data_IF_572988846744
#
_entry.id   IF_572988846744
#
_cell.length_a   1.000
_cell.length_b   1.000
_cell.length_c   1.000
_cell.angle_alpha   90.00
_cell.angle_beta   90.00
_cell.angle_gamma   90.00
#
_symmetry.space_group_name_H-M   'P 1'
#
loop_
_entity.id
_entity.type
_entity.pdbx_description
1 polymer ?
#
# COMPACT_ATOMS: atom_id res chain seq x y z
N UNK A 1 -3.53 7.46 -18.13
CA UNK A 1 -2.91 7.52 -19.04
C UNK A 1 -3.83 6.83 -20.13
N UNK A 2 -3.67 6.58 -21.18
CA UNK A 2 -4.54 6.31 -22.74
C UNK A 2 -4.93 4.78 -22.52
N UNK A 3 -6.09 4.53 -22.74
CA UNK A 3 -6.77 2.96 -22.48
C UNK A 3 -6.04 1.69 -23.32
N UNK A 4 -5.55 0.94 -22.43
CA UNK A 4 -4.85 -0.22 -23.42
C UNK A 4 -5.38 -0.92 -24.63
N UNK A 5 -4.46 -1.17 -25.73
CA UNK A 5 -5.20 -1.31 -26.83
C UNK A 5 -5.17 -0.56 -27.96
N UNK A 6 -5.41 0.44 -27.65
CA UNK A 6 -5.43 1.87 -28.62
C UNK A 6 -4.26 2.15 -28.91
N UNK A 7 -3.71 2.80 -29.91
CA UNK A 7 -2.55 2.83 -31.13
C UNK A 7 -1.80 4.33 -30.03
N UNK A 8 -2.31 4.75 -29.50
CA UNK A 8 -1.83 6.16 -28.62
C UNK A 8 -1.02 5.24 -27.07
N UNK A 9 -1.60 4.34 -26.96
CA UNK A 9 -1.11 3.30 -26.10
C UNK A 9 0.30 2.68 -26.57
N UNK A 10 0.10 2.03 -27.67
CA UNK A 10 1.29 1.47 -28.30
C UNK A 10 2.33 2.37 -28.26
N UNK A 11 2.34 3.53 -28.44
CA UNK A 11 2.98 4.72 -29.16
C UNK A 11 4.01 4.95 -27.09
N UNK A 12 3.12 5.07 -26.89
CA UNK A 12 3.23 5.38 -25.17
C UNK A 12 4.13 4.08 -24.80
N UNK A 13 3.99 3.30 -24.92
CA UNK A 13 4.40 1.77 -24.06
C UNK A 13 6.00 1.75 -25.29
N UNK A 14 5.95 1.99 -26.47
CA UNK A 14 6.99 1.75 -26.99
C UNK A 14 8.34 2.42 -26.47
N UNK A 15 7.89 4.52 -26.65
CA UNK A 15 8.62 5.24 -25.91
C UNK A 15 9.12 5.14 -24.88
N UNK A 16 8.24 4.48 -23.62
CA UNK A 16 8.56 4.52 -22.62
C UNK A 16 9.59 3.29 -22.49
N UNK A 17 9.75 2.15 -23.01
CA UNK A 17 10.30 0.71 -23.27
C UNK A 17 11.43 1.42 -23.14
N UNK A 18 11.57 2.62 -24.84
CA UNK A 18 13.15 2.83 -25.20
C UNK A 18 13.89 3.99 -24.50
N UNK A 19 12.88 4.77 -23.76
CA UNK A 19 13.38 6.03 -22.59
C UNK A 19 13.93 4.85 -21.43
N UNK A 20 13.31 3.85 -20.85
CA UNK A 20 13.63 2.95 -19.87
C UNK A 20 15.06 2.46 -19.88
N UNK A 21 15.19 1.80 -21.14
CA UNK A 21 16.52 0.72 -22.11
C UNK A 21 17.28 1.70 -21.59
N UNK A 22 17.25 3.21 -22.22
CA UNK A 22 18.37 4.13 -22.80
C UNK A 22 19.09 4.88 -21.24
N UNK A 23 17.97 5.15 -20.02
CA UNK A 23 18.02 5.83 -18.86
C UNK A 23 18.69 4.69 -18.16
N UNK A 24 18.39 3.29 -17.94
CA UNK A 24 19.10 2.71 -17.21
C UNK A 24 20.63 1.71 -17.54
N UNK A 25 21.02 1.71 -19.10
CA UNK A 25 22.32 1.91 -19.72
C UNK A 25 23.23 2.60 -18.74
N UNK A 26 22.66 3.90 -18.27
CA UNK A 26 24.09 4.65 -17.54
C UNK A 26 23.63 4.74 -16.16
N UNK A 27 22.58 3.88 -15.72
CA UNK A 27 22.96 3.92 -14.23
C UNK A 27 23.90 3.30 -13.61
N UNK A 28 24.52 4.28 -12.37
CA UNK A 28 25.00 3.96 -11.68
C UNK A 28 24.92 3.27 -10.34
N UNK A 29 23.34 2.87 -9.85
CA UNK A 29 22.97 2.68 -8.71
C UNK A 29 21.21 2.22 -9.19
N UNK A 30 20.63 1.22 -8.23
CA UNK A 30 19.39 1.45 -8.39
C UNK A 30 18.58 0.84 -7.40
N UNK A 31 17.57 1.97 -7.18
CA UNK A 31 16.83 1.83 -5.65
C UNK A 31 15.52 0.99 -6.40
N UNK A 32 14.94 0.16 -5.86
CA UNK A 32 13.36 -0.43 -5.21
C UNK A 32 12.29 -0.16 -4.49
N UNK A 33 11.44 0.03 -4.20
CA UNK A 33 10.71 -0.27 -2.54
C UNK A 33 10.27 -1.61 -2.98
N UNK A 34 9.99 -2.64 -4.07
CA UNK A 34 10.21 -3.66 -3.90
C UNK A 34 11.11 -4.76 -4.81
N UNK A 35 11.29 -5.85 -3.89
CA UNK A 35 12.00 -7.20 -4.56
C UNK A 35 11.88 -7.21 -6.04
N UNK A 36 10.58 -7.73 -5.94
CA UNK A 36 9.92 -8.16 -7.41
C UNK A 36 10.42 -7.27 -8.78
N UNK A 37 10.08 -5.56 -8.26
CA UNK A 37 10.58 -4.62 -9.35
C UNK A 37 11.76 -4.66 -10.27
N UNK A 38 12.69 -4.97 -8.98
CA UNK A 38 14.37 -5.27 -9.31
C UNK A 38 14.77 -6.55 -9.99
N UNK A 39 13.88 -7.68 -9.80
CA UNK A 39 14.19 -8.87 -10.02
C UNK A 39 13.58 -8.73 -12.09
N UNK A 40 11.97 -8.06 -12.46
CA UNK A 40 11.60 -7.95 -13.03
C UNK A 40 12.68 -7.05 -13.94
N UNK A 41 13.17 -6.17 -13.88
CA UNK A 41 13.79 -5.10 -14.14
C UNK A 41 15.36 -5.74 -14.32
N UNK A 42 15.96 -6.84 -13.96
CA UNK A 42 17.24 -7.12 -13.92
C UNK A 42 17.29 -8.79 -14.86
N UNK A 43 15.81 -9.07 -14.94
CA UNK A 43 15.80 -10.29 -16.33
C UNK A 43 15.15 -9.38 -17.80
N UNK A 44 14.78 -8.25 -17.79
CA UNK A 44 14.87 -7.72 -18.83
C UNK A 44 16.04 -6.47 -19.22
N UNK A 45 16.57 -6.56 -18.87
CA UNK A 45 18.19 -6.05 -18.53
C UNK A 45 19.13 -6.31 -18.00
N UNK A 46 19.49 -7.55 -18.33
CA UNK A 46 20.56 -8.52 -17.84
C UNK A 46 21.77 -7.84 -17.25
N UNK A 47 22.36 -6.58 -18.38
CA UNK A 47 23.07 -6.01 -17.66
C UNK A 47 23.26 -5.07 -16.26
N UNK A 48 21.77 -5.16 -15.97
CA UNK A 48 21.88 -4.47 -14.59
C UNK A 48 22.26 -5.34 -13.14
N UNK A 49 22.51 -6.42 -13.58
CA UNK A 49 22.93 -7.26 -12.60
C UNK A 49 24.27 -7.05 -11.89
N UNK A 50 25.10 -6.51 -12.57
CA UNK A 50 26.04 -5.42 -11.90
C UNK A 50 26.22 -4.78 -11.10
N UNK A 51 25.34 -3.47 -11.39
CA UNK A 51 25.06 -2.25 -10.89
C UNK A 51 24.08 -3.13 -9.59
N UNK A 52 25.42 -2.00 -8.41
CA UNK A 52 24.96 -1.68 -7.21
C UNK A 52 23.15 -1.18 -6.99
N UNK A 53 22.53 -2.22 -6.07
CA UNK A 53 21.28 -2.19 -5.97
C UNK A 53 20.72 -2.42 -4.35
N UNK A 54 19.59 -1.76 -3.82
CA UNK A 54 18.85 -1.74 -2.88
C UNK A 54 17.81 -1.93 -3.16
N UNK A 55 16.99 -2.81 -2.09
CA UNK A 55 15.45 -2.06 -1.86
C UNK A 55 15.07 -1.79 -0.88
N UNK A 56 14.52 -0.48 -0.88
CA UNK A 56 14.25 0.56 0.35
C UNK A 56 12.86 0.91 -0.39
N UNK A 57 12.16 0.10 0.97
CA UNK A 57 11.00 0.49 0.94
C UNK A 57 10.15 1.73 1.74
N UNK A 58 9.15 2.56 1.22
CA UNK A 58 8.84 3.78 1.86
C UNK A 58 8.94 3.36 3.39
N UNK A 59 9.98 3.90 4.09
CA UNK A 59 9.83 4.11 5.45
C UNK A 59 8.84 5.07 6.46
N UNK A 60 8.73 5.25 7.74
CA UNK A 60 7.85 5.87 8.25
C UNK A 60 9.09 6.77 9.39
N UNK A 61 8.19 8.07 9.38
CA UNK A 61 9.22 9.02 10.29
C UNK A 61 8.30 9.21 12.19
N UNK A 62 9.05 9.05 13.33
CA UNK A 62 8.45 9.10 14.33
C UNK A 62 8.49 10.77 14.51
N UNK A 63 9.28 11.51 13.86
CA UNK A 63 9.06 12.66 13.76
C UNK A 63 8.04 13.26 13.21
N UNK A 64 8.16 12.93 12.02
CA UNK A 64 6.35 13.36 11.62
C UNK A 64 5.39 12.95 12.21
N UNK A 65 5.03 12.00 13.06
CA UNK A 65 4.01 11.41 13.58
C UNK A 65 3.96 12.28 15.01
N UNK A 66 4.89 12.49 15.60
CA UNK A 66 5.19 13.34 16.88
C UNK A 66 4.81 15.04 16.14
N UNK A 67 5.14 15.24 15.42
CA UNK A 67 4.91 16.92 15.06
C UNK A 67 3.48 17.07 14.02
N UNK A 68 3.07 15.33 13.55
CA UNK A 68 1.15 15.27 13.38
C UNK A 68 0.48 15.43 14.59
N UNK A 69 0.89 15.31 16.11
CA UNK A 69 0.15 15.07 16.92
C UNK A 69 -0.02 16.38 18.17
N UNK A 70 1.05 17.17 17.76
CA UNK A 70 1.17 18.16 18.07
C UNK A 70 0.52 19.54 17.20
N UNK A 71 -0.19 19.64 15.85
CA UNK A 71 -0.64 20.18 15.13
C UNK A 71 -1.90 20.47 15.94
N UNK A 72 -2.69 21.86 15.73
CA UNK A 72 -3.68 22.19 16.03
C UNK A 72 -4.77 21.17 15.05
N UNK A 73 -6.39 20.83 15.19
CA UNK A 73 -7.08 20.01 15.04
C UNK A 73 -7.05 20.09 14.16
N UNK A 74 -7.19 18.58 12.69
CA UNK A 74 -7.51 18.44 11.85
C UNK A 74 -8.70 19.51 10.86
N UNK A 75 -8.56 19.71 9.92
CA UNK A 75 -9.78 19.89 9.03
C UNK A 75 -11.11 18.62 8.78
N UNK A 76 -10.01 17.66 8.76
CA UNK A 76 -10.95 16.08 8.84
C UNK A 76 -10.93 15.70 9.86
N UNK A 77 -11.73 15.00 10.39
CA UNK A 77 -12.29 14.30 11.76
C UNK A 77 -12.73 13.22 11.49
N UNK A 78 -12.51 11.83 12.13
CA UNK A 78 -13.19 10.65 12.17
C UNK A 78 -14.61 10.91 13.09
N UNK A 79 -15.97 10.57 12.88
CA UNK A 79 -17.20 10.74 13.87
C UNK A 79 -16.82 9.80 14.99
N UNK A 80 -16.99 10.82 16.46
CA UNK A 80 -16.75 9.61 17.35
C UNK A 80 -18.11 9.73 17.82
N UNK A 81 -18.78 8.56 17.46
CA UNK A 81 -19.73 8.17 18.38
C UNK A 81 -19.63 6.73 18.77
N UNK A 82 -20.77 6.48 20.42
CA UNK A 82 -20.02 5.56 21.14
C UNK A 82 -20.64 4.46 20.77
N UNK A 83 -19.80 3.11 20.59
CA UNK A 83 -19.73 1.68 20.30
C UNK A 83 -20.04 1.80 18.20
N UNK A 84 -19.16 2.72 17.43
CA UNK A 84 -18.91 2.86 16.16
C UNK A 84 -17.47 2.39 16.27
N UNK A 85 -17.29 1.86 15.42
CA UNK A 85 -16.07 1.34 14.73
C UNK A 85 -15.68 2.24 13.56
N UNK A 86 -14.81 3.33 13.42
CA UNK A 86 -13.93 3.76 12.32
C UNK A 86 -12.85 2.93 11.53
N UNK A 87 -13.09 2.86 10.49
CA UNK A 87 -12.49 2.07 10.05
C UNK A 87 -11.72 3.17 8.58
N UNK A 88 -10.75 3.42 8.65
CA UNK A 88 -9.68 4.25 7.81
C UNK A 88 -8.71 3.62 6.81
N UNK A 89 -8.79 3.82 5.89
CA UNK A 89 -7.75 4.15 4.59
C UNK A 89 -7.69 5.65 3.79
N UNK A 90 -5.91 5.91 3.81
CA UNK A 90 -5.04 7.15 3.79
C UNK A 90 -4.80 6.87 2.04
N UNK A 91 -5.17 7.54 0.66
CA UNK A 91 -4.42 7.10 0.04
C UNK A 91 -5.27 6.53 -1.51
N UNK A 92 -4.91 7.01 -2.33
CA UNK A 92 -5.25 6.48 -3.83
C UNK A 92 -5.61 4.94 -3.74
N UNK A 93 -6.56 5.29 -3.93
CA UNK A 93 -7.59 3.45 -3.96
C UNK A 93 -7.78 3.48 -5.52
N UNK A 94 -7.62 4.44 -6.61
CA UNK A 94 -8.10 4.18 -7.88
C UNK A 94 -7.76 2.66 -9.00
N UNK A 95 -6.97 2.66 -9.93
CA UNK A 95 -6.97 1.13 -10.44
C UNK A 95 -6.44 0.31 -9.64
N UNK A 96 -5.94 0.48 -8.13
CA UNK A 96 -4.72 -0.47 -7.78
C UNK A 96 -5.22 -1.82 -6.77
N UNK A 97 -6.43 -0.83 -6.21
CA UNK A 97 -7.13 -1.54 -4.84
C UNK A 97 -8.82 -2.12 -5.35
N UNK A 98 -8.78 -2.49 -6.67
CA UNK A 98 -10.61 -2.30 -6.75
C UNK A 98 -11.13 -3.77 -6.73
N UNK A 99 -10.30 -4.86 -6.89
CA UNK A 99 -10.95 -5.97 -6.47
C UNK A 99 -10.54 -6.02 -5.02
N UNK A 100 -9.73 -5.52 -3.93
CA UNK A 100 -9.67 -5.90 -2.94
C UNK A 100 -10.61 -5.40 -2.13
N UNK A 101 -10.98 -3.98 -2.21
CA UNK A 101 -12.35 -3.06 -2.11
C UNK A 101 -13.96 -4.20 -2.42
N UNK A 102 -13.84 -4.83 -3.78
CA UNK A 102 -14.67 -5.25 -4.01
C UNK A 102 -15.10 -6.32 -3.46
N UNK A 103 -13.99 -7.29 -2.41
CA UNK A 103 -14.48 -8.42 -1.77
C UNK A 103 -14.78 -8.09 -0.63
N UNK A 104 -14.34 -6.52 -0.18
CA UNK A 104 -14.53 -6.24 1.64
C UNK A 104 -16.02 -5.77 1.44
N UNK A 105 -16.93 -4.57 0.01
CA UNK A 105 -17.88 -4.30 0.42
C UNK A 105 -18.85 -5.91 -0.11
N UNK A 106 -18.36 -6.64 -0.85
CA UNK A 106 -19.42 -8.14 -0.77
C UNK A 106 -19.33 -8.84 0.76
N UNK A 107 -18.03 -8.88 1.09
CA UNK A 107 -18.36 -9.18 2.56
C UNK A 107 -19.07 -8.30 3.49
N UNK A 108 -19.10 -7.06 3.75
CA UNK A 108 -19.76 -6.64 4.53
C UNK A 108 -21.62 -6.16 4.35
N UNK A 109 -21.76 -6.71 2.87
CA UNK A 109 -22.96 -6.40 2.17
C UNK A 109 -23.69 -8.27 3.28
N UNK A 110 -22.84 -9.16 2.92
CA UNK A 110 -23.58 -9.96 3.49
C UNK A 110 -23.55 -9.93 4.87
N UNK A 111 -22.39 -9.49 5.68
CA UNK A 111 -22.62 -9.17 7.35
C UNK A 111 -23.48 -8.24 7.67
N UNK A 112 -23.67 -7.58 6.83
CA UNK A 112 -24.94 -6.83 6.80
C UNK A 112 -26.51 -7.44 6.80
N UNK A 113 -27.11 -8.41 5.95
CA UNK A 113 -27.73 -9.16 6.09
C UNK A 113 -27.59 -9.52 7.22
N UNK A 114 -27.19 -10.94 7.23
CA UNK A 114 -27.28 -11.57 8.59
C UNK A 114 -27.13 -10.82 10.21
N UNK A 115 -26.12 -9.80 10.22
CA UNK A 115 -26.65 -8.97 11.44
C UNK A 115 -26.57 -7.26 11.25
N UNK A 116 -27.74 -7.01 10.75
CA UNK A 116 -27.94 -5.58 10.54
C UNK A 116 -27.60 -4.49 11.60
N UNK A 117 -27.90 -4.69 12.96
CA UNK A 117 -27.65 -3.56 14.12
C UNK A 117 -25.95 -3.62 14.30
N UNK A 118 -25.41 -4.59 14.15
CA UNK A 118 -24.13 -4.84 14.42
C UNK A 118 -23.55 -4.13 13.38
N UNK A 119 -23.62 -4.17 11.76
CA UNK A 119 -23.28 -4.09 10.35
C UNK A 119 -23.17 -2.23 10.87
N UNK A 120 -23.95 -1.65 11.05
CA UNK A 120 -24.67 -0.29 11.33
C UNK A 120 -23.51 0.48 12.37
N UNK A 121 -22.90 0.05 13.23
CA UNK A 121 -22.08 0.36 13.77
C UNK A 121 -20.54 0.47 13.13
N UNK A 122 -20.62 -0.21 11.85
CA UNK A 122 -19.11 0.37 11.13
C UNK A 122 -18.83 1.35 10.13
N UNK A 123 -18.08 2.10 10.39
CA UNK A 123 -18.18 3.46 9.16
C UNK A 123 -16.38 3.11 8.56
N UNK A 124 -16.53 3.24 7.15
CA UNK A 124 -15.48 3.15 6.46
C UNK A 124 -14.94 4.63 5.89
N UNK A 125 -13.79 4.41 6.32
CA UNK A 125 -13.19 5.99 5.44
C UNK A 125 -12.17 6.25 4.50
N UNK A 126 -12.79 6.96 3.82
CA UNK A 126 -11.91 6.79 2.41
C UNK A 126 -10.71 8.04 2.09
N UNK A 127 -10.15 8.43 2.37
CA UNK A 127 -9.37 9.56 2.48
C UNK A 127 -7.94 9.64 1.55
N UNK A 128 -8.21 10.95 0.58
CA UNK A 128 -7.06 11.15 -0.79
C UNK A 128 -7.49 9.95 -1.41
N UNK A 129 -8.04 9.60 -1.92
CA UNK A 129 -8.52 8.45 -2.53
C UNK A 129 -7.84 8.49 -4.00
N UNK A 130 -8.31 10.02 -4.87
CA UNK A 130 -7.67 10.37 -6.38
C UNK A 130 -6.13 11.14 -5.91
N UNK A 131 -5.13 11.33 -7.11
CA UNK A 131 -3.79 12.10 -7.01
C UNK A 131 -4.57 13.34 -7.65
N UNK A 132 -5.82 14.01 -7.70
CA UNK A 132 -6.13 15.34 -8.57
C UNK A 132 -6.52 16.22 -7.40
N UNK A 133 -6.30 17.63 -8.05
CA UNK A 133 -6.52 18.30 -6.95
C UNK A 133 -7.41 18.33 -6.19
N UNK A 134 -8.04 19.48 -5.30
CA UNK A 134 -9.38 19.75 -4.28
C UNK A 134 -10.26 19.91 -5.60
N UNK A 135 -11.55 19.71 -5.80
CA UNK A 135 -12.40 19.76 -6.55
C UNK A 135 -12.53 19.10 -7.76
N UNK A 136 -11.60 18.45 -7.97
CA UNK A 136 -11.23 17.94 -9.34
C UNK A 136 -11.64 16.50 -9.00
N UNK A 137 -11.31 15.53 -7.82
CA UNK A 137 -11.55 14.73 -7.91
C UNK A 137 -12.67 13.67 -7.79
N UNK A 138 -12.79 12.78 -8.48
CA UNK A 138 -13.96 11.76 -8.66
C UNK A 138 -14.27 10.47 -7.50
N UNK A 139 -15.07 10.23 -7.30
CA UNK A 139 -14.96 8.97 -6.23
C UNK A 139 -14.18 8.01 -6.79
N UNK A 140 -13.40 7.51 -6.24
CA UNK A 140 -12.88 5.87 -6.75
C UNK A 140 -13.57 4.25 -6.17
N UNK A 141 -14.12 4.99 -4.97
CA UNK A 141 -14.31 3.81 -3.44
C UNK A 141 -15.80 3.81 -3.43
N UNK A 142 -16.85 4.58 -3.08
CA UNK A 142 -18.13 5.36 -2.84
C UNK A 142 -18.77 4.18 -4.72
N UNK A 143 -18.42 4.65 -5.77
CA UNK A 143 -18.98 3.21 -6.44
C UNK A 143 -18.94 1.86 -6.78
N UNK A 144 -17.78 1.18 -6.08
CA UNK A 144 -17.78 -0.09 -6.00
C UNK A 144 -18.53 -0.55 -4.37
N UNK A 145 -18.90 0.23 -3.55
CA UNK A 145 -19.89 -0.09 -2.42
C UNK A 145 -21.25 0.16 -2.61
N UNK A 146 -21.68 1.11 -3.51
CA UNK A 146 -23.05 0.93 -4.22
C UNK A 146 -23.25 0.37 -4.94
N UNK A 147 -22.25 -0.54 -5.81
CA UNK A 147 -22.54 -1.92 -6.34
C UNK A 147 -22.44 -3.05 -5.67
N UNK A 148 -22.64 -3.00 -4.24
CA UNK A 148 -22.81 -4.09 -3.15
C UNK A 148 -23.65 -3.01 -2.18
N UNK A 149 -24.72 -2.32 -2.43
CA UNK A 149 -25.52 -1.24 -1.85
C UNK A 149 -24.77 -1.79 -0.21
N UNK A 150 -23.78 -0.85 -0.21
CA UNK A 150 -23.16 -0.66 1.33
C UNK A 150 -22.60 0.90 0.99
N UNK A 151 -23.01 1.77 0.42
CA UNK A 151 -22.49 3.05 0.18
C UNK A 151 -23.09 4.28 1.24
N UNK A 152 -24.11 4.02 1.99
CA UNK A 152 -24.08 4.36 3.17
C UNK A 152 -23.90 4.08 4.55
N UNK A 153 -22.38 3.32 4.41
CA UNK A 153 -21.46 2.69 5.22
C UNK A 153 -20.04 3.70 5.16
N UNK A 154 -20.15 4.03 3.70
CA UNK A 154 -18.68 4.73 3.18
C UNK A 154 -18.84 6.33 2.89
N UNK A 155 -17.13 7.01 3.63
CA UNK A 155 -17.48 8.04 3.61
C UNK A 155 -15.64 7.96 2.48
N UNK A 156 -16.33 9.00 1.39
CA UNK A 156 -15.03 9.10 0.59
C UNK A 156 -14.74 10.53 0.38
N UNK A 157 -13.15 11.15 0.51
CA UNK A 157 -12.72 12.28 0.57
C UNK A 157 -12.02 12.13 -0.71
N UNK A 158 -12.37 12.33 -1.88
CA UNK A 158 -11.09 11.89 -3.00
C UNK A 158 -10.22 12.98 -3.01
N UNK A 159 -10.29 14.58 -2.53
CA UNK A 159 -9.06 15.16 -2.82
C UNK A 159 -7.69 14.50 -1.63
N UNK A 160 -6.87 14.57 -1.84
CA UNK A 160 -5.54 14.66 -1.61
C UNK A 160 -5.20 15.61 0.01
N UNK A 161 -5.05 15.04 1.17
CA UNK A 161 -4.78 15.86 2.07
C UNK A 161 -3.56 15.58 2.59
N UNK A 162 -3.47 16.91 3.56
CA UNK A 162 -1.50 16.60 4.21
C UNK A 162 -1.17 15.34 4.51
N UNK A 163 0.34 15.13 4.59
CA UNK A 163 0.86 14.00 4.86
C UNK A 163 0.76 13.91 6.65
N UNK A 164 0.72 14.90 7.51
CA UNK A 164 0.99 15.17 8.83
C UNK A 164 -0.47 14.91 9.49
N UNK A 165 -2.01 15.23 8.51
CA UNK A 165 -3.20 15.77 8.86
C UNK A 165 -3.47 13.90 8.38
N UNK A 166 -2.58 13.30 7.60
CA UNK A 166 -3.27 11.73 7.70
C UNK A 166 -2.62 11.06 8.59
N UNK A 167 -1.17 11.16 9.03
CA UNK A 167 -0.75 10.67 10.27
C UNK A 167 -1.52 10.67 11.44
N UNK A 168 -2.01 11.84 11.96
CA UNK A 168 -3.26 12.13 12.98
C UNK A 168 -4.68 11.39 12.81
N UNK A 169 -4.59 11.47 11.45
CA UNK A 169 -6.24 10.56 11.30
C UNK A 169 -6.05 9.06 11.37
N UNK A 170 -4.91 9.06 11.33
CA UNK A 170 -4.22 7.65 11.12
C UNK A 170 -4.46 7.16 12.50
N UNK A 171 -3.82 7.32 13.53
CA UNK A 171 -3.70 7.50 15.01
C UNK A 171 -5.26 7.75 15.97
N UNK A 172 -5.82 8.20 15.24
CA UNK A 172 -7.64 8.71 15.83
C UNK A 172 -8.07 7.77 15.47
N UNK A 173 -7.96 7.17 13.72
CA UNK A 173 -8.91 5.67 13.96
C UNK A 173 -8.85 4.24 14.80
N UNK A 174 -10.15 3.87 14.87
CA UNK A 174 -10.17 2.38 15.52
C UNK A 174 -9.74 1.54 14.85
N UNK A 175 -9.41 1.44 13.46
CA UNK A 175 -8.78 0.46 12.53
C UNK A 175 -8.50 1.25 11.35
N UNK A 176 -7.25 0.31 11.03
CA UNK A 176 -6.45 0.49 9.37
C UNK A 176 -7.01 -0.29 8.62
N UNK A 177 -6.98 -0.23 7.53
CA UNK A 177 -7.60 -0.59 6.27
C UNK A 177 -6.20 -0.52 5.14
N UNK A 178 -5.92 -1.65 4.88
CA UNK A 178 -4.70 -1.65 3.81
C UNK A 178 -4.74 -3.05 3.14
N UNK A 179 -5.76 -2.45 1.88
CA UNK A 179 -6.08 -3.24 0.78
C UNK A 179 -5.16 -3.30 -0.12
N UNK A 180 -4.25 -4.46 -0.64
CA UNK A 180 -3.51 -5.20 -1.72
C UNK A 180 -4.08 -5.03 -3.04
N UNK A 181 -3.20 -5.45 -3.89
CA UNK A 181 -3.22 -5.19 -5.48
C UNK A 181 -3.01 -6.58 -5.77
N UNK A 182 -3.88 -6.97 -7.13
CA UNK A 182 -3.62 -8.30 -8.32
C UNK A 182 -1.92 -8.36 -8.36
N UNK A 183 -1.74 -6.74 -8.53
CA UNK A 183 -0.30 -6.81 -8.53
C UNK A 183 0.72 -7.48 -7.87
N UNK A 184 1.35 -8.31 -7.93
CA UNK A 184 2.00 -9.33 -6.45
C UNK A 184 3.57 -8.62 -5.94
N UNK A 185 4.05 -7.28 -7.14
CA UNK A 185 4.97 -6.28 -6.77
C UNK A 185 4.47 -5.54 -5.77
N UNK A 186 3.41 -4.94 -5.90
CA UNK A 186 2.74 -3.99 -4.93
C UNK A 186 3.38 -3.87 -3.69
N UNK A 187 3.71 -3.01 -3.23
CA UNK A 187 4.43 -2.39 -1.94
C UNK A 187 3.54 -0.60 -1.23
N UNK A 188 2.96 -0.69 -0.38
CA UNK A 188 2.07 0.55 -0.26
C UNK A 188 2.60 1.02 0.47
N UNK A 189 2.66 2.05 0.15
CA UNK A 189 3.55 3.63 1.12
C UNK A 189 3.21 4.08 2.75
N UNK A 190 1.85 3.27 2.64
CA UNK A 190 1.36 3.48 3.96
C UNK A 190 1.05 2.40 4.62
N UNK A 191 2.35 1.05 4.84
CA UNK A 191 2.15 0.32 6.11
C UNK A 191 3.05 0.60 6.94
N UNK A 192 4.48 1.26 6.80
CA UNK A 192 5.15 2.02 8.16
C UNK A 192 4.39 3.01 8.67
N UNK A 193 4.23 3.75 7.83
CA UNK A 193 3.23 5.21 8.88
C UNK A 193 1.93 4.23 9.35
N UNK A 194 1.36 3.49 9.25
CA UNK A 194 0.36 2.70 9.70
C UNK A 194 0.92 2.11 11.00
N UNK A 195 1.84 0.85 11.05
CA UNK A 195 2.75 0.00 11.91
C UNK A 195 3.11 1.30 13.40
N UNK A 196 3.60 2.52 12.80
CA UNK A 196 3.13 3.51 13.71
C UNK A 196 2.26 4.50 14.64
N UNK A 197 0.98 4.27 13.52
CA UNK A 197 0.08 4.71 13.85
C UNK A 197 -0.19 3.99 15.30
N UNK A 198 0.04 2.49 15.48
CA UNK A 198 -0.45 1.38 16.60
C UNK A 198 -1.84 1.83 17.00
N UNK A 199 -2.32 0.88 15.73
CA UNK A 199 -3.93 0.79 15.68
C UNK A 199 -3.90 -0.76 15.14
N UNK A 200 -4.95 -1.29 15.46
CA UNK A 200 -5.63 -2.20 14.60
C UNK A 200 -5.71 -2.34 13.20
N UNK A 201 -5.26 -2.97 12.37
CA UNK A 201 -5.22 -3.09 11.34
C UNK A 201 -5.97 -4.74 10.27
N UNK A 202 -6.22 -4.24 9.71
CA UNK A 202 -7.27 -5.04 8.69
C UNK A 202 -6.06 -5.13 7.30
N UNK A 203 -5.29 -6.51 7.15
CA UNK A 203 -5.21 -6.11 6.04
C UNK A 203 -5.69 -7.49 4.96
N UNK A 204 -6.18 -6.90 3.63
CA UNK A 204 -6.73 -7.38 2.46
C UNK A 204 -5.30 -8.17 1.67
N UNK A 205 -4.87 -9.26 1.40
CA UNK A 205 -3.80 -9.85 0.81
C UNK A 205 -4.11 -11.03 -0.14
N UNK A 206 -3.75 -10.55 -1.43
CA UNK A 206 -3.02 -11.67 -2.02
C UNK A 206 -2.40 -12.52 -2.04
N UNK A 207 -2.43 -13.94 -2.23
CA UNK A 207 -1.53 -14.83 -1.82
C UNK A 207 -0.26 -14.40 -2.41
N UNK A 208 1.31 -14.95 -2.34
CA UNK A 208 2.46 -14.33 -2.49
C UNK A 208 2.98 -13.01 -2.88
N UNK A 209 1.95 -12.51 -2.31
CA UNK A 209 2.22 -11.12 -2.92
C UNK A 209 3.28 -10.17 -2.13
N UNK A 210 4.40 -9.34 -2.04
CA UNK A 210 4.90 -8.47 -1.38
C UNK A 210 4.53 -8.15 -0.02
N UNK A 211 3.12 -7.42 -0.30
CA UNK A 211 2.46 -7.16 1.07
C UNK A 211 2.56 -8.05 1.93
N UNK A 212 1.69 -9.29 1.57
CA UNK A 212 1.75 -10.26 2.25
C UNK A 212 2.97 -10.60 3.03
N UNK A 213 3.80 -10.79 2.42
CA UNK A 213 5.04 -11.44 3.17
C UNK A 213 5.35 -10.08 4.05
N UNK A 214 5.48 -8.58 3.67
CA UNK A 214 5.53 -7.77 4.81
C UNK A 214 4.73 -7.80 5.85
N UNK A 215 3.70 -7.43 5.58
CA UNK A 215 2.89 -7.46 6.64
C UNK A 215 2.91 -9.07 7.56
N UNK A 216 3.36 -10.37 7.44
CA UNK A 216 3.40 -11.25 8.01
C UNK A 216 4.62 -11.35 8.53
N UNK A 217 6.05 -10.64 7.99
CA UNK A 217 7.14 -10.46 8.62
C UNK A 217 7.08 -9.43 10.06
N UNK A 218 6.13 -8.31 9.78
CA UNK A 218 5.73 -7.12 10.76
C UNK A 218 4.88 -7.33 11.90
N UNK A 219 4.43 -8.51 11.79
CA UNK A 219 3.26 -9.12 12.59
C UNK A 219 2.12 -8.09 13.18
N UNK A 220 1.44 -7.52 12.08
CA UNK A 220 0.95 -6.63 12.40
C UNK A 220 -0.35 -6.15 12.23
N UNK A 221 -0.70 -6.88 11.31
CA UNK A 221 -2.10 -7.14 10.92
C UNK A 221 -2.97 -7.96 10.83
N UNK A 222 -4.06 -8.37 10.82
CA UNK A 222 -5.23 -8.98 11.01
C UNK A 222 -5.18 -9.73 9.24
N UNK A 223 -4.57 -10.58 8.69
CA UNK A 223 -4.65 -11.24 7.36
C UNK A 223 -6.33 -12.01 7.04
N UNK A 224 -6.48 -10.85 6.07
CA UNK A 224 -7.70 -11.66 4.77
C UNK A 224 -6.72 -11.73 3.80
N UNK A 225 -7.09 -13.37 3.65
CA UNK A 225 -6.49 -13.70 2.07
C UNK A 225 -7.74 -13.68 1.10
N UNK A 226 -7.42 -13.14 0.15
CA UNK A 226 -8.07 -13.33 -1.36
C UNK A 226 -8.22 -13.58 -2.23
N UNK A 227 -9.14 -14.64 -2.95
CA UNK A 227 -9.00 -15.22 -3.87
C UNK A 227 -8.59 -14.32 -5.02
N UNK A 228 -7.69 -15.44 -6.03
CA UNK A 228 -7.46 -14.84 -7.51
C UNK A 228 -8.68 -14.63 -8.33
N UNK A 229 -9.82 -15.60 -7.79
CA UNK A 229 -11.23 -16.02 -8.39
C UNK A 229 -12.05 -16.21 -7.94
N UNK A 230 -13.39 -16.63 -8.56
CA UNK A 230 -14.57 -16.96 -7.29
C UNK A 230 -14.78 -16.03 -6.44
N UNK A 231 -16.19 -16.53 -5.96
CA UNK A 231 -16.84 -15.43 -4.89
C UNK A 231 -16.38 -14.98 -3.74
N UNK A 232 -15.18 -15.29 -3.37
CA UNK A 232 -14.45 -15.33 -1.88
C UNK A 232 -14.85 -15.72 -0.38
N UNK A 233 -15.76 -16.77 -0.96
CA UNK A 233 -16.28 -17.05 0.77
C UNK A 233 -15.94 -17.29 1.62
N UNK A 234 -14.80 -17.53 2.07
CA UNK A 234 -13.85 -17.57 3.11
C UNK A 234 -13.40 -16.19 3.55
N UNK A 235 -13.00 -15.77 2.53
CA UNK A 235 -12.14 -13.76 2.65
C UNK A 235 -13.84 -13.03 3.51
N UNK A 236 -14.65 -13.25 2.93
CA UNK A 236 -16.17 -12.95 3.52
C UNK A 236 -16.42 -13.46 4.82
N UNK A 237 -16.26 -14.87 5.24
CA UNK A 237 -16.13 -15.53 6.34
C UNK A 237 -15.07 -14.76 7.65
N UNK A 238 -14.00 -14.65 6.72
CA UNK A 238 -12.57 -13.76 7.66
C UNK A 238 -13.06 -12.68 8.12
N UNK A 239 -13.76 -11.41 7.28
CA UNK A 239 -14.35 -10.28 7.15
C UNK A 239 -15.22 -10.34 8.44
N UNK A 240 -15.99 -11.13 8.45
CA UNK A 240 -17.32 -11.28 9.13
C UNK A 240 -16.44 -11.50 10.61
N UNK A 241 -15.67 -12.01 10.93
CA UNK A 241 -14.76 -12.35 11.88
C UNK A 241 -14.38 -10.99 12.62
N UNK A 242 -13.36 -10.82 11.60
CA UNK A 242 -12.79 -9.63 12.15
C UNK A 242 -13.75 -7.85 12.73
N UNK A 243 -15.12 -8.04 11.80
CA UNK A 243 -16.28 -7.11 11.74
C UNK A 243 -16.68 -7.28 13.82
N UNK A 244 -16.65 -8.71 13.71
CA UNK A 244 -17.32 -8.82 15.15
C UNK A 244 -16.64 -9.26 16.44
N UNK A 245 -15.03 -8.86 16.07
CA UNK A 245 -14.29 -8.79 17.13
C UNK A 245 -13.86 -7.34 17.51
N UNK A 246 -14.06 -6.53 15.94
CA UNK A 246 -13.90 -4.88 15.96
C UNK A 246 -14.32 -4.18 17.22
N UNK A 247 -16.08 -4.72 16.71
CA UNK A 247 -16.93 -4.36 17.60
C UNK A 247 -17.31 -4.65 19.13
N UNK A 248 -16.66 -5.68 19.18
CA UNK A 248 -16.28 -6.46 20.52
C UNK A 248 -14.89 -5.93 21.27
N UNK A 249 -14.06 -4.69 20.81
CA UNK A 249 -13.06 -4.19 21.39
C UNK A 249 -11.55 -5.57 21.25
N UNK A 250 -12.00 -6.04 20.25
CA UNK A 250 -10.55 -7.36 19.53
C UNK A 250 -10.55 -8.17 20.82
N UNK A 251 -10.71 -9.55 21.16
CA UNK A 251 -10.75 -10.16 22.33
C UNK A 251 -9.03 -10.02 22.37
N UNK A 252 -9.00 -10.48 23.63
CA UNK A 252 -7.63 -11.35 23.97
C UNK A 252 -6.86 -12.52 23.17
N UNK A 253 -5.66 -11.54 22.47
CA UNK A 253 -4.92 -12.54 21.14
C UNK A 253 -5.75 -12.56 20.35
N UNK A 254 -6.67 -11.98 19.83
CA UNK A 254 -7.03 -11.72 18.41
C UNK A 254 -6.26 -10.99 17.59
N UNK A 255 -5.82 -9.49 17.87
CA UNK A 255 -4.65 -8.75 17.28
C UNK A 255 -3.28 -9.56 17.18
N UNK A 256 -2.97 -9.48 16.29
CA UNK A 256 -0.99 -10.20 15.72
C UNK A 256 -0.03 -9.39 17.21
N UNK A 257 1.44 -9.85 17.05
CA UNK A 257 1.99 -9.30 18.49
C UNK A 257 2.75 -8.89 17.00
N UNK A 258 3.08 -7.44 17.14
CA UNK A 258 3.89 -6.60 16.86
C UNK A 258 5.71 -7.15 16.55
N UNK A 259 6.19 -6.95 15.19
CA UNK A 259 7.41 -7.38 15.30
C UNK A 259 8.30 -6.15 15.55
N UNK A 260 8.51 -5.21 16.83
CA UNK A 260 9.08 -4.15 16.76
C UNK A 260 10.63 -4.28 16.22
N UNK A 261 11.47 -5.29 16.41
CA UNK A 261 12.53 -5.48 16.17
C UNK A 261 12.80 -5.77 14.59
N UNK A 262 12.31 -6.51 14.03
CA UNK A 262 12.28 -6.04 12.43
C UNK A 262 11.50 -4.50 11.66
N UNK A 263 10.59 -3.90 12.37
CA UNK A 263 10.06 -2.62 12.24
C UNK A 263 11.16 -1.69 12.19
N UNK A 264 12.00 -1.82 13.66
CA UNK A 264 12.91 -0.88 13.69
C UNK A 264 14.48 -1.22 12.63
N UNK A 265 14.17 -1.99 12.07
CA UNK A 265 15.40 -1.99 11.19
C UNK A 265 14.99 -1.90 9.73
N UNK A 266 13.72 -2.10 9.52
CA UNK A 266 13.32 -1.73 8.06
C UNK A 266 12.06 -1.46 7.50
N UNK A 267 11.53 -0.88 8.86
CA UNK A 267 9.96 0.04 8.87
C UNK A 267 10.63 1.73 8.64
N UNK A 268 11.64 2.20 9.41
CA UNK A 268 12.00 3.19 9.80
C UNK A 268 12.92 3.97 8.76
N UNK A 269 12.60 5.57 8.79
CA UNK A 269 13.19 6.17 8.18
C UNK A 269 14.75 6.27 8.06
N UNK A 270 15.19 6.37 9.15
CA UNK A 270 16.97 6.18 9.18
C UNK A 270 17.51 5.55 8.87
N UNK A 271 17.07 3.74 9.15
CA UNK A 271 17.62 2.98 8.57
C UNK A 271 18.09 2.59 7.27
N UNK A 272 16.69 3.37 6.63
CA UNK A 272 16.58 2.85 5.32
C UNK A 272 17.26 3.88 4.76
N UNK A 273 17.38 5.33 5.37
CA UNK A 273 18.10 5.86 4.91
C UNK A 273 19.41 6.23 4.97
N UNK A 274 20.18 5.34 5.79
CA UNK A 274 21.26 5.08 5.71
C UNK A 274 21.89 4.07 4.72
N UNK A 275 21.13 2.84 4.45
CA UNK A 275 20.59 1.71 3.09
C UNK A 275 21.07 2.42 1.89
N UNK A 276 20.36 3.66 1.80
CA UNK A 276 20.21 4.68 0.83
C UNK A 276 21.71 5.27 0.49
N UNK A 277 22.22 5.91 1.50
CA UNK A 277 23.68 6.45 1.63
C UNK A 277 24.13 5.51 1.16
N UNK A 278 24.72 4.14 1.59
CA UNK A 278 25.19 3.26 1.19
C UNK A 278 25.42 2.58 0.33
N UNK A 279 24.22 2.82 -0.93
CA UNK A 279 24.29 2.64 -1.80
C UNK A 279 25.32 3.19 -2.48
N UNK A 280 24.54 4.70 -2.22
CA UNK A 280 25.29 6.47 -2.99
C UNK A 280 26.57 6.01 -2.89
N UNK A 281 27.28 5.50 -1.91
CA UNK A 281 28.74 5.12 -1.58
C UNK A 281 29.69 4.59 -2.42
N UNK A 282 28.68 3.37 -2.99
CA UNK A 282 29.06 2.50 -3.68
C UNK A 282 28.96 2.34 -5.09
N UNK A 283 27.76 3.60 -5.45
CA UNK A 283 27.41 3.32 -6.79
C UNK A 283 28.96 4.96 -7.58
N UNK A 284 29.66 5.54 -6.07
CA UNK A 284 30.56 6.70 -6.23
C UNK A 284 32.04 5.99 -6.07
N UNK A 285 32.27 4.75 -5.82
CA UNK A 285 33.15 4.03 -5.56
C UNK A 285 33.98 4.10 -6.91
N UNK A 286 35.27 3.60 -7.02
CA UNK A 286 35.86 3.56 -8.56
C UNK A 286 35.62 2.05 -8.93
N UNK A 287 35.19 1.93 -9.99
CA UNK A 287 35.12 0.57 -10.66
C UNK A 287 36.51 -0.20 -9.82
N UNK A 288 36.83 -1.03 -8.99
CA UNK A 288 38.04 -2.16 -8.49
C UNK A 288 38.52 -2.34 -9.92
N UNK A 289 39.40 -2.49 -10.70
CA UNK A 289 39.88 -3.08 -11.59
C UNK A 289 40.01 -4.58 -11.70
N UNK A 290 38.61 -5.06 -11.97
CA UNK A 290 38.04 -6.12 -12.47
C UNK A 290 38.21 -6.34 -14.32
N UNK A 291 39.12 -7.01 -14.86
CA UNK A 291 39.10 -7.52 -16.13
C UNK A 291 37.88 -6.86 -16.97
N UNK A 292 38.77 -6.18 -17.79
CA UNK A 292 37.29 -5.51 -18.97
C UNK A 292 37.00 -6.69 -19.86
N UNK A 293 35.47 -7.17 -20.11
CA UNK A 293 35.73 -7.93 -20.95
C UNK A 293 36.01 -7.09 -22.23
N UNK A 294 37.15 -7.66 -23.15
CA UNK A 294 37.05 -7.18 -24.49
C UNK A 294 35.98 -7.93 -25.19
N UNK A 295 34.98 -7.13 -25.54
CA UNK A 295 33.70 -7.38 -26.61
C UNK A 295 32.57 -5.92 -27.09
N UNK A 296 32.91 -5.62 -28.14
CA UNK A 296 32.02 -4.05 -28.20
C UNK A 296 30.48 -4.62 -28.35
N UNK A 297 29.77 -3.54 -28.17
CA UNK A 297 28.48 -3.31 -28.59
C UNK A 297 27.93 -4.03 -29.56
N UNK A 298 27.09 -5.38 -29.48
CA UNK A 298 26.58 -5.81 -30.09
C UNK A 298 25.33 -5.16 -30.65
N UNK A 299 24.86 -4.15 -31.50
CA UNK A 299 23.56 -3.39 -31.53
C UNK A 299 22.64 -4.33 -32.06
N UNK A 300 21.52 -4.70 -31.04
CA UNK A 300 20.72 -5.53 -31.56
C UNK A 300 19.47 -4.83 -32.40
N UNK A 301 18.71 -5.90 -33.15
CA UNK A 301 18.35 -5.35 -33.95
C UNK A 301 16.42 -5.05 -33.20
#
# INVERSE_FOLDING_TARGET
>A
GPPPGGWKYQCARFMAWGLEGWSLARAAGLVSVSPRYLADLRKRYPALRAVPSAVIPFGASRRDLAAALALPSPAHRLPSEPGVVNVLYTGAAGPVTPDALSVLFAGLRRYRAEKPERARRLRFHFFGTSYVAAGHGKNAVVPLAAAESVADQVHEIPHRLGQLECLRLQREADVLLLPGSIDPAYSPSKLHPYYLADRPMLGLVFPDSVLEKELTSLDCAVLVRLPRAGAGLEAQAALAHFFDAALEGFPAGFLPRRNDAFFERHGLAEPLTRDQCALFDAALAPASSAAAPSGGPALLP
#
